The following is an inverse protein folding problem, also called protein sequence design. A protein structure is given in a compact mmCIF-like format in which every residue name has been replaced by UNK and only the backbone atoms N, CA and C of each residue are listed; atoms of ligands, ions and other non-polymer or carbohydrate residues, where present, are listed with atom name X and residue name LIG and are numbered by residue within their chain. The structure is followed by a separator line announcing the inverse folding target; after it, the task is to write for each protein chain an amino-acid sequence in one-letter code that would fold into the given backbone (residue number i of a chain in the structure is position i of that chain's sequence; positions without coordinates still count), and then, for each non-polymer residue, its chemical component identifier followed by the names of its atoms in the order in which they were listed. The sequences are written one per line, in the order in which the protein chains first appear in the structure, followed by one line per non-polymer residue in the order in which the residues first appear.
data_IF_970885699235
#
_entry.id   IF_970885699235
#
_cell.length_a   1.000
_cell.length_b   1.000
_cell.length_c   1.000
_cell.angle_alpha   90.00
_cell.angle_beta   90.00
_cell.angle_gamma   90.00
#
_symmetry.space_group_name_H-M   'P 1'
#
loop_
_entity.id
_entity.type
_entity.pdbx_description
1 polymer ?
#
# COMPACT_ATOMS: atom_id res chain seq x y z
N UNK A 1 -24.32 5.94 1.29
CA UNK A 1 -24.97 7.41 0.79
C UNK A 1 -24.16 8.30 0.48
N UNK A 2 -22.77 8.81 0.71
CA UNK A 2 -21.98 9.81 0.83
C UNK A 2 -21.32 9.80 -0.65
N UNK A 3 -20.64 8.72 -1.19
CA UNK A 3 -19.75 8.61 -2.76
C UNK A 3 -20.79 8.87 -3.93
N UNK A 4 -22.39 8.61 -4.07
CA UNK A 4 -22.54 9.02 -5.05
C UNK A 4 -23.08 10.34 -5.40
N UNK A 5 -21.75 11.50 -4.05
CA UNK A 5 -21.73 12.41 -4.71
C UNK A 5 -20.94 12.77 -5.67
N UNK A 6 -19.42 11.80 -5.20
CA UNK A 6 -18.25 11.75 -6.10
C UNK A 6 -18.12 11.49 -7.55
N UNK A 7 -19.46 11.34 -8.16
CA UNK A 7 -19.13 10.67 -9.63
C UNK A 7 -19.82 11.61 -10.50
N UNK A 8 -20.26 13.41 -10.09
CA UNK A 8 -20.61 14.04 -11.22
C UNK A 8 -19.56 14.84 -11.53
N UNK A 9 -19.45 14.64 -13.11
CA UNK A 9 -18.52 15.57 -13.63
C UNK A 9 -17.07 15.49 -14.05
N UNK A 10 -16.76 16.08 -15.29
CA UNK A 10 -16.83 16.01 -16.45
C UNK A 10 -15.90 14.92 -17.37
N UNK A 11 -15.95 15.63 -18.48
CA UNK A 11 -15.18 14.70 -19.67
C UNK A 11 -13.89 14.12 -19.69
N UNK A 12 -14.30 12.68 -20.36
CA UNK A 12 -13.08 11.45 -20.13
C UNK A 12 -11.44 11.91 -21.00
N UNK A 13 -11.74 12.54 -21.92
CA UNK A 13 -10.66 12.57 -22.82
C UNK A 13 -9.54 13.42 -22.22
N UNK A 14 -9.58 14.30 -21.61
CA UNK A 14 -8.49 15.23 -20.63
C UNK A 14 -7.53 14.21 -19.67
N UNK A 15 -8.55 13.10 -19.16
CA UNK A 15 -7.93 12.67 -17.88
C UNK A 15 -6.67 11.40 -18.09
N UNK A 16 -6.49 10.87 -19.12
CA UNK A 16 -5.33 9.78 -19.46
C UNK A 16 -3.96 10.23 -19.35
N UNK A 17 -4.26 11.10 -19.94
CA UNK A 17 -2.45 11.77 -19.98
C UNK A 17 -1.68 12.41 -18.32
N UNK A 18 -2.42 12.90 -17.57
CA UNK A 18 -2.11 12.98 -15.96
C UNK A 18 -1.53 11.68 -14.92
N UNK A 19 -2.45 10.58 -15.48
CA UNK A 19 -2.69 9.79 -14.57
C UNK A 19 -1.03 8.89 -14.16
N UNK A 20 -0.71 8.57 -13.31
CA UNK A 20 0.67 8.00 -12.99
C UNK A 20 0.69 6.77 -13.71
N UNK A 21 1.73 6.60 -14.48
CA UNK A 21 2.17 5.53 -15.34
C UNK A 21 1.49 3.95 -14.25
N UNK A 22 2.16 3.53 -13.51
CA UNK A 22 1.64 2.83 -12.20
C UNK A 22 0.44 2.22 -12.40
N UNK A 23 -0.86 3.63 -12.47
CA UNK A 23 -2.23 3.67 -12.30
C UNK A 23 -2.18 3.13 -13.72
N UNK A 24 -1.90 3.35 -14.84
CA UNK A 24 -2.21 2.76 -16.21
C UNK A 24 -2.00 1.72 -16.31
N UNK A 25 -0.57 1.13 -16.20
CA UNK A 25 -0.41 -0.36 -16.07
C UNK A 25 -1.64 -1.52 -14.98
N UNK A 26 -2.00 -0.86 -14.29
CA UNK A 26 -2.78 -1.49 -13.29
C UNK A 26 -4.13 -1.74 -13.74
N UNK A 27 -5.26 -0.57 -14.12
CA UNK A 27 -6.68 -1.02 -14.30
C UNK A 27 -6.71 -0.29 -15.94
N UNK A 28 -7.70 -1.31 -15.97
CA UNK A 28 -8.19 -1.75 -17.40
C UNK A 28 -8.38 -0.15 -17.85
N UNK A 29 -8.12 -0.06 -19.11
CA UNK A 29 -8.95 1.73 -19.86
C UNK A 29 -10.39 1.94 -19.47
N UNK A 30 -11.31 0.85 -19.64
CA UNK A 30 -12.59 0.99 -19.36
C UNK A 30 -12.69 2.14 -17.78
N UNK A 31 -11.78 1.06 -16.85
CA UNK A 31 -12.03 1.67 -15.17
C UNK A 31 -11.25 3.34 -15.51
N UNK A 32 -10.17 3.27 -16.40
CA UNK A 32 -9.49 4.40 -16.33
C UNK A 32 -10.47 5.77 -17.13
N UNK A 33 -11.12 5.46 -18.37
CA UNK A 33 -12.13 6.34 -19.26
C UNK A 33 -13.01 6.96 -17.94
N UNK A 34 -13.44 6.18 -16.52
CA UNK A 34 -14.61 6.91 -15.71
C UNK A 34 -13.72 7.22 -14.74
N UNK A 35 -11.97 8.07 -14.34
CA UNK A 35 -11.68 8.08 -13.74
C UNK A 35 -12.52 10.10 -13.64
N UNK A 36 -12.37 10.57 -12.39
CA UNK A 36 -12.82 11.67 -12.34
C UNK A 36 -12.18 12.63 -11.38
N UNK A 37 -11.95 13.79 -11.39
CA UNK A 37 -10.72 14.67 -10.69
C UNK A 37 -11.46 15.01 -9.91
N UNK A 38 -10.55 15.30 -8.80
CA UNK A 38 -11.47 15.72 -7.69
C UNK A 38 -11.24 16.87 -6.42
N UNK A 39 -12.11 17.74 -7.00
CA UNK A 39 -11.25 19.21 -6.56
C UNK A 39 -11.29 19.62 -5.13
N UNK A 40 -10.09 20.47 -4.56
CA UNK A 40 -9.58 20.42 -3.17
C UNK A 40 -11.08 21.26 -2.12
N UNK A 41 -11.77 21.57 -2.75
CA UNK A 41 -12.85 21.88 -1.93
C UNK A 41 -13.81 20.85 -1.63
N UNK A 42 -13.98 19.66 -2.83
CA UNK A 42 -14.46 18.42 -2.17
C UNK A 42 -14.02 17.91 -1.21
N UNK A 43 -12.33 17.51 -1.42
CA UNK A 43 -11.52 16.90 -0.72
C UNK A 43 -11.78 17.19 0.63
N UNK A 44 -11.26 18.32 0.94
CA UNK A 44 -11.44 19.47 2.36
C UNK A 44 -12.80 19.01 3.18
N UNK A 45 -13.88 19.06 1.98
CA UNK A 45 -15.53 18.58 3.16
C UNK A 45 -15.37 17.60 3.62
N UNK A 46 -15.26 16.71 2.75
CA UNK A 46 -15.54 15.10 3.03
C UNK A 46 -14.47 14.64 4.00
N UNK A 47 -13.22 14.78 4.16
CA UNK A 47 -12.01 14.26 4.58
C UNK A 47 -11.53 15.08 5.53
N UNK A 48 -11.29 16.62 5.78
CA UNK A 48 -10.94 17.21 6.59
C UNK A 48 -11.52 17.15 8.12
N UNK A 49 -11.25 17.09 8.96
CA UNK A 49 -12.15 16.99 10.28
C UNK A 49 -11.44 18.34 11.65
N UNK A 50 -10.21 18.46 10.99
CA UNK A 50 -9.23 19.25 11.70
C UNK A 50 -9.25 20.17 11.46
N UNK A 51 -8.39 22.12 11.65
CA UNK A 51 -8.17 22.71 10.98
C UNK A 51 -7.17 22.47 10.28
N UNK A 52 -6.02 21.96 11.04
CA UNK A 52 -4.81 21.44 10.48
C UNK A 52 -4.84 20.48 9.27
N UNK A 53 -5.26 19.61 8.78
CA UNK A 53 -6.00 18.54 7.76
C UNK A 53 -6.38 19.50 6.40
N UNK A 54 -7.00 20.27 6.84
CA UNK A 54 -7.36 21.56 5.62
C UNK A 54 -6.30 22.33 4.80
N UNK A 55 -5.19 23.08 6.02
CA UNK A 55 -3.90 23.56 5.34
C UNK A 55 -3.39 22.70 4.99
N UNK A 56 -3.15 21.42 5.54
CA UNK A 56 -2.22 20.40 4.78
C UNK A 56 -2.54 19.76 3.54
N UNK A 57 -4.02 19.95 3.19
CA UNK A 57 -4.42 19.76 1.78
C UNK A 57 -4.23 20.83 1.28
N UNK A 58 -4.58 21.69 1.20
CA UNK A 58 -4.37 22.96 0.36
C UNK A 58 -2.65 22.95 0.10
N UNK A 59 -2.14 23.17 1.10
CA UNK A 59 -0.25 23.36 1.11
C UNK A 59 0.28 21.65 -0.37
N UNK A 60 -0.11 20.91 0.36
CA UNK A 60 0.34 19.22 0.31
C UNK A 60 -0.04 18.79 -1.36
N UNK A 61 -1.65 19.06 -1.78
CA UNK A 61 -1.88 18.31 -2.44
C UNK A 61 -2.03 19.32 -3.78
N UNK A 62 -1.69 18.49 -4.83
CA UNK A 62 -1.92 19.09 -6.29
C UNK A 62 -2.92 19.11 -6.78
N UNK A 63 -3.29 17.48 -6.97
CA UNK A 63 -4.23 16.94 -8.14
C UNK A 63 -4.87 15.67 -6.77
N UNK A 64 -6.47 15.18 -7.48
CA UNK A 64 -6.30 13.97 -6.76
C UNK A 64 -7.40 13.52 -7.80
N UNK A 65 -7.22 11.88 -8.26
CA UNK A 65 -7.92 11.38 -8.82
C UNK A 65 -8.77 10.41 -8.47
N UNK A 66 -10.07 9.70 -8.54
CA UNK A 66 -10.84 9.08 -8.15
C UNK A 66 -11.56 8.09 -9.13
N UNK A 67 -11.26 7.31 -9.43
CA UNK A 67 -11.97 5.55 -10.12
C UNK A 67 -12.46 4.67 -9.31
N UNK A 68 -13.33 3.40 -10.03
CA UNK A 68 -13.64 2.60 -8.97
C UNK A 68 -13.85 1.49 -10.11
N UNK A 69 -13.50 0.15 -9.13
CA UNK A 69 -13.67 -1.25 -10.19
C UNK A 69 -15.04 -1.66 -9.80
N UNK A 70 -16.00 -1.41 -10.62
CA UNK A 70 -17.31 -1.92 -10.91
C UNK A 70 -17.49 -2.88 -11.86
N UNK A 71 -18.55 -4.04 -11.42
CA UNK A 71 -19.13 -4.95 -12.77
C UNK A 71 -19.08 -3.84 -13.77
N UNK A 72 -19.78 -3.62 -13.79
CA UNK A 72 -20.30 -2.13 -15.66
C UNK A 72 -19.36 -1.80 -16.08
N UNK A 73 -17.70 -1.45 -15.21
CA UNK A 73 -16.64 -1.00 -15.68
C UNK A 73 -15.28 -2.03 -15.60
N UNK A 74 -15.28 -2.95 -15.10
CA UNK A 74 -14.27 -4.44 -15.30
C UNK A 74 -14.33 -5.28 -15.91
N UNK A 75 -16.09 -6.05 -15.58
CA UNK A 75 -16.73 -7.14 -15.84
C UNK A 75 -16.59 -8.14 -14.52
N UNK A 76 -15.97 -7.71 -13.17
CA UNK A 76 -15.68 -8.56 -12.27
C UNK A 76 -16.85 -8.36 -11.03
N UNK A 77 -17.32 -9.72 -11.23
CA UNK A 77 -18.49 -9.66 -10.41
C UNK A 77 -18.19 -9.22 -8.67
N UNK A 78 -19.10 -8.32 -8.27
CA UNK A 78 -19.05 -7.72 -6.41
C UNK A 78 -19.03 -9.21 -5.62
N UNK A 79 -18.91 -8.90 -4.45
CA UNK A 79 -19.61 -9.94 -3.78
C UNK A 79 -19.77 -9.19 -2.27
N UNK A 80 -21.23 -9.20 -1.65
CA UNK A 80 -21.68 -8.77 -0.82
C UNK A 80 -21.80 -7.15 -0.97
N UNK A 81 -22.11 -6.74 0.18
CA UNK A 81 -21.85 -5.28 0.24
C UNK A 81 -21.00 -4.39 0.26
N UNK A 82 -19.74 -5.50 0.69
CA UNK A 82 -18.68 -4.56 1.21
C UNK A 82 -17.78 -4.38 0.29
N UNK A 83 -18.01 -5.35 -0.78
CA UNK A 83 -17.08 -5.38 -2.04
C UNK A 83 -17.88 -5.39 -3.10
N UNK A 84 -19.14 -4.16 -3.03
CA UNK A 84 -19.74 -3.98 -4.08
C UNK A 84 -18.90 -2.77 -5.50
N UNK A 85 -18.16 -2.16 -4.95
CA UNK A 85 -16.88 -1.75 -5.63
C UNK A 85 -15.61 -1.23 -4.94
N UNK A 86 -14.78 -1.48 -5.35
CA UNK A 86 -13.09 -0.91 -5.01
C UNK A 86 -12.96 0.42 -5.38
N UNK A 87 -12.47 1.38 -4.46
CA UNK A 87 -12.43 2.79 -4.76
C UNK A 87 -10.94 2.61 -5.03
N UNK A 88 -10.70 3.41 -6.06
CA UNK A 88 -9.23 3.74 -6.26
C UNK A 88 -8.81 5.49 -6.51
N UNK A 89 -8.00 5.48 -5.66
CA UNK A 89 -7.27 6.83 -4.82
C UNK A 89 -6.38 7.56 -5.38
N UNK A 90 -6.18 8.30 -6.92
CA UNK A 90 -4.82 8.72 -6.58
C UNK A 90 -4.13 10.35 -6.57
N UNK A 91 -3.63 10.59 -5.52
CA UNK A 91 -2.76 11.65 -5.02
C UNK A 91 -1.69 11.78 -6.18
N UNK A 92 -1.65 12.96 -6.35
CA UNK A 92 -0.80 14.03 -6.90
C UNK A 92 0.12 15.22 -5.66
N UNK A 93 1.13 14.84 -4.85
CA UNK A 93 1.82 15.77 -3.69
C UNK A 93 2.23 17.10 -4.92
N UNK A 94 2.37 18.18 -3.90
CA UNK A 94 2.85 19.46 -4.61
C UNK A 94 4.77 18.67 -4.04
N UNK A 95 5.88 19.18 -5.37
CA UNK A 95 7.01 19.00 -4.94
C UNK A 95 7.79 18.90 -4.02
N UNK A 96 7.31 19.47 -3.12
CA UNK A 96 7.74 20.27 -1.68
C UNK A 96 7.11 19.01 -0.52
N UNK A 97 6.26 18.22 -0.92
CA UNK A 97 5.73 17.73 -0.28
C UNK A 97 6.27 16.53 0.66
N UNK A 98 6.36 16.73 2.15
CA UNK A 98 6.81 15.94 3.20
C UNK A 98 7.20 14.79 3.43
N UNK A 99 7.64 13.64 3.91
CA UNK A 99 7.21 11.89 3.88
C UNK A 99 6.28 11.71 5.18
N UNK A 100 6.18 13.05 6.18
CA UNK A 100 5.24 13.32 7.30
C UNK A 100 4.03 13.60 6.38
N UNK A 101 3.92 14.92 5.95
CA UNK A 101 2.42 15.34 5.43
C UNK A 101 2.28 14.50 4.55
N UNK A 102 2.68 13.49 3.52
CA UNK A 102 1.96 12.29 2.68
C UNK A 102 1.45 11.32 3.57
N UNK A 103 2.04 11.10 4.67
CA UNK A 103 1.68 9.94 5.57
C UNK A 103 0.50 10.60 6.37
N UNK A 104 0.27 11.65 6.99
CA UNK A 104 -0.94 12.38 7.02
C UNK A 104 -1.53 12.81 6.09
N UNK A 105 -2.04 12.94 5.18
CA UNK A 105 -2.59 12.90 4.02
C UNK A 105 -3.36 11.67 3.34
N UNK A 106 -2.78 10.29 3.80
CA UNK A 106 -3.12 8.82 3.86
C UNK A 106 -3.49 8.70 4.52
N UNK A 107 -4.08 8.95 6.24
CA UNK A 107 -4.70 8.68 6.96
C UNK A 107 -5.85 9.69 7.02
N UNK A 108 -5.66 10.74 6.88
CA UNK A 108 -7.30 11.76 6.73
C UNK A 108 -7.75 11.17 5.24
N UNK A 109 -7.41 10.30 4.52
CA UNK A 109 -8.52 10.02 3.48
C UNK A 109 -8.37 8.56 3.38
N UNK A 110 -8.37 7.69 3.77
CA UNK A 110 -8.50 6.35 3.99
C UNK A 110 -9.60 6.33 5.62
N UNK A 111 -9.55 7.09 6.22
CA UNK A 111 -10.15 7.88 7.60
C UNK A 111 -11.74 8.30 7.39
N UNK A 112 -11.71 8.90 5.77
CA UNK A 112 -13.24 9.09 5.52
C UNK A 112 -13.93 8.31 4.82
N UNK A 113 -13.23 6.63 3.95
CA UNK A 113 -13.91 5.91 3.67
C UNK A 113 -14.61 4.69 3.96
N UNK A 114 -15.40 4.03 4.44
CA UNK A 114 -16.07 3.65 4.57
C UNK A 114 -15.42 1.85 3.73
N UNK A 115 -15.26 2.35 2.63
CA UNK A 115 -14.81 1.12 1.54
C UNK A 115 -13.52 0.76 1.18
N UNK A 116 -13.31 -0.51 0.57
CA UNK A 116 -11.97 -0.76 0.13
C UNK A 116 -11.73 -0.06 -0.68
N UNK A 117 -10.57 0.27 -0.09
CA UNK A 117 -9.73 1.92 -0.99
C UNK A 117 -8.05 1.24 -0.96
N UNK A 118 -8.21 1.65 -2.71
CA UNK A 118 -6.71 1.07 -2.86
C UNK A 118 -6.52 2.77 -2.96
N UNK A 119 -5.33 3.69 -2.16
CA UNK A 119 -4.59 4.54 -2.25
C UNK A 119 -3.26 5.29 -2.77
N UNK A 120 -2.60 5.36 -3.89
CA UNK A 120 -1.91 5.85 -4.23
C UNK A 120 -1.38 7.10 -3.97
N UNK A 121 -0.63 7.74 -3.55
CA UNK A 121 0.41 9.27 -2.97
C UNK A 121 1.30 9.43 -4.03
N UNK A 122 1.25 10.29 -4.85
CA UNK A 122 2.39 10.25 -5.92
C UNK A 122 3.16 11.88 -5.42
N UNK A 123 4.83 11.24 -5.32
CA UNK A 123 5.08 12.76 -5.05
C UNK A 123 6.67 12.62 -6.12
N UNK A 124 7.72 13.83 -5.72
CA UNK A 124 8.78 14.10 -6.29
C UNK A 124 9.77 12.74 -6.39
N UNK A 125 9.53 11.75 -7.20
CA UNK A 125 10.87 10.40 -7.34
C UNK A 125 10.25 9.41 -6.51
N UNK A 126 9.05 9.39 -5.57
CA UNK A 126 8.35 8.29 -5.10
C UNK A 126 7.39 8.25 -5.50
N UNK A 127 6.56 6.76 -5.17
CA UNK A 127 5.27 6.59 -4.54
C UNK A 127 4.44 6.05 -3.36
N UNK A 128 3.82 5.97 -2.50
CA UNK A 128 3.41 5.63 -1.66
C UNK A 128 2.56 5.12 -2.09
N UNK A 129 1.85 3.58 -1.88
CA UNK A 129 0.82 2.76 -1.93
C UNK A 129 0.53 2.02 -0.38
N UNK A 130 -1.50 2.68 -0.52
CA UNK A 130 -1.87 1.66 0.90
C UNK A 130 -2.99 1.42 0.54
N UNK A 131 -3.26 0.56 1.12
CA UNK A 131 -4.72 -0.40 0.89
C UNK A 131 -5.49 -0.96 1.92
N UNK A 132 -6.59 0.13 2.43
CA UNK A 132 -7.20 -0.34 3.19
C UNK A 132 -8.51 -1.34 3.39
N UNK A 133 -9.22 -2.58 4.20
CA UNK A 133 -9.81 -3.55 3.20
C UNK A 133 -11.50 -2.77 4.51
N UNK A 134 -12.27 -2.89 4.42
CA UNK A 134 -13.71 -2.42 4.81
C UNK A 134 -13.64 -2.57 6.20
N UNK A 135 -14.13 -1.67 7.09
CA UNK A 135 -14.07 -1.95 8.45
C UNK A 135 -13.31 -2.09 9.37
N UNK A 136 -11.87 -1.54 8.68
CA UNK A 136 -10.66 -1.78 9.39
C UNK A 136 -10.44 -0.88 9.93
N UNK A 137 -9.33 -0.97 11.09
CA UNK A 137 -9.03 0.56 11.82
C UNK A 137 -7.91 0.85 10.91
N UNK A 138 -7.67 2.18 10.91
CA UNK A 138 -6.59 2.76 9.64
C UNK A 138 -5.40 2.17 10.14
N UNK A 139 -5.00 1.97 11.42
CA UNK A 139 -3.75 1.46 11.93
C UNK A 139 -2.91 -0.21 11.53
N UNK A 140 -4.04 -0.68 11.19
CA UNK A 140 -4.18 -2.11 10.31
C UNK A 140 -4.21 -1.99 8.51
N UNK A 141 -4.07 -1.28 8.03
CA UNK A 141 -3.40 -0.32 6.82
C UNK A 141 -2.40 -0.68 6.34
N UNK A 142 -2.16 -1.54 5.28
CA UNK A 142 -1.35 -1.87 4.49
C UNK A 142 -0.48 -0.90 3.72
N UNK A 143 0.50 -0.34 3.93
CA UNK A 143 1.17 0.62 3.27
C UNK A 143 2.83 0.20 3.28
N UNK A 144 3.36 1.07 1.49
CA UNK A 144 4.54 1.10 1.49
C UNK A 144 5.21 2.39 0.45
N UNK A 145 6.22 2.44 0.64
CA UNK A 145 6.73 3.39 -0.07
C UNK A 145 7.92 3.13 -1.02
N UNK A 146 7.80 3.29 -2.46
CA UNK A 146 8.36 2.98 -3.28
C UNK A 146 9.59 4.08 -4.28
N UNK A 147 10.52 3.84 -4.76
CA UNK A 147 10.96 4.62 -5.45
C UNK A 147 10.84 4.83 -6.70
N UNK A 148 10.59 2.89 -7.31
CA UNK A 148 10.99 2.19 -8.79
C UNK A 148 9.61 1.40 -8.31
N UNK A 149 8.34 1.15 -8.47
CA UNK A 149 8.13 -0.74 -8.20
C UNK A 149 9.18 -1.64 -8.95
N UNK A 150 8.96 -2.77 -8.74
CA UNK A 150 9.59 -3.67 -9.41
C UNK A 150 8.31 -4.37 -10.93
N UNK A 151 8.93 -4.84 -11.66
CA UNK A 151 8.19 -5.17 -12.71
C UNK A 151 6.92 -6.08 -11.97
N UNK A 152 7.13 -7.38 -11.87
CA UNK A 152 6.74 -8.18 -10.88
C UNK A 152 5.40 -7.89 -9.89
N UNK A 153 6.04 -7.07 -8.99
CA UNK A 153 4.57 -6.13 -8.42
C UNK A 153 3.99 -5.82 -9.04
N UNK A 154 4.35 -4.73 -9.90
CA UNK A 154 3.19 -4.15 -11.12
C UNK A 154 2.51 -4.98 -11.61
N UNK A 155 2.76 -6.34 -12.33
CA UNK A 155 2.06 -7.21 -12.42
C UNK A 155 0.88 -7.50 -12.07
N UNK A 156 1.28 -7.84 -10.38
CA UNK A 156 0.34 -8.66 -9.42
C UNK A 156 -0.47 -7.51 -9.56
N UNK A 157 0.02 -6.01 -9.42
CA UNK A 157 -1.57 -5.15 -9.20
C UNK A 157 -2.12 -4.77 -10.71
N UNK A 158 -1.90 -5.51 -11.56
CA UNK A 158 -2.93 -5.54 -12.76
C UNK A 158 -4.37 -6.12 -13.40
N UNK A 159 -5.14 -5.35 -12.97
CA UNK A 159 -6.18 -6.00 -12.80
C UNK A 159 -6.53 -6.95 -14.38
N UNK A 160 -6.05 -6.24 -15.96
CA UNK A 160 -6.64 -6.66 -16.36
C UNK A 160 -5.64 -8.07 -16.80
N UNK A 161 -5.91 -9.11 -16.51
CA UNK A 161 -5.15 -10.65 -16.57
C UNK A 161 -6.02 -11.60 -17.32
N UNK A 162 -4.72 -12.52 -18.21
CA UNK A 162 -5.60 -13.26 -19.05
C UNK A 162 -6.69 -14.33 -18.24
N UNK A 163 -6.59 -14.34 -16.95
CA UNK A 163 -7.35 -15.04 -16.28
C UNK A 163 -7.87 -13.95 -15.29
N UNK A 164 -9.58 -13.69 -15.62
CA UNK A 164 -10.12 -12.89 -14.53
C UNK A 164 -10.28 -13.14 -13.52
N UNK A 165 -10.10 -12.20 -11.92
CA UNK A 165 -10.68 -12.83 -10.75
C UNK A 165 -11.53 -13.47 -10.33
N UNK A 166 -11.83 -14.17 -9.31
CA UNK A 166 -13.87 -14.11 -9.68
C UNK A 166 -14.41 -13.70 -9.23
N UNK A 167 -13.67 -12.53 -8.41
CA UNK A 167 -15.07 -10.93 -7.95
C UNK A 167 -14.08 -10.39 -7.47
N UNK A 168 -14.52 -9.23 -6.96
CA UNK A 168 -13.72 -7.96 -6.35
C UNK A 168 -12.90 -8.17 -5.33
N UNK A 169 -12.90 -8.77 -4.74
CA UNK A 169 -12.17 -9.22 -2.87
C UNK A 169 -11.42 -10.84 -3.35
N UNK A 170 -11.40 -11.13 -4.52
CA UNK A 170 -10.18 -11.55 -5.06
C UNK A 170 -9.27 -10.41 -5.26
N UNK A 171 -9.71 -9.36 -6.26
CA UNK A 171 -8.89 -8.50 -7.02
C UNK A 171 -8.30 -7.78 -5.54
N UNK A 172 -8.94 -7.49 -4.50
CA UNK A 172 -8.48 -6.40 -3.34
C UNK A 172 -7.29 -7.60 -2.95
N UNK A 173 -8.00 -8.58 -2.25
CA UNK A 173 -7.03 -9.47 -1.80
C UNK A 173 -5.60 -9.50 -2.27
N UNK A 174 -5.30 -9.69 -3.62
CA UNK A 174 -4.34 -9.89 -4.46
C UNK A 174 -3.56 -8.68 -4.31
N UNK A 175 -4.34 -7.45 -4.11
CA UNK A 175 -3.36 -6.26 -3.89
C UNK A 175 -2.95 -5.88 -2.29
N UNK A 176 -3.46 -6.69 -1.42
CA UNK A 176 -2.81 -6.72 -0.48
C UNK A 176 -1.77 -7.50 0.08
N UNK A 177 -1.86 -8.65 -1.06
CA UNK A 177 -0.88 -9.77 -0.91
C UNK A 177 0.22 -8.97 -1.69
N UNK A 178 0.25 -8.49 -2.45
CA UNK A 178 1.31 -7.90 -3.47
C UNK A 178 2.01 -6.66 -2.83
N UNK A 179 1.35 -5.81 -1.89
CA UNK A 179 1.87 -4.50 -0.82
C UNK A 179 2.63 -5.38 -0.09
N UNK A 180 2.13 -6.72 0.85
CA UNK A 180 2.70 -6.99 2.11
C UNK A 180 4.33 -7.60 1.19
N UNK A 181 4.15 -8.68 0.19
CA UNK A 181 5.26 -9.34 -0.45
C UNK A 181 6.28 -7.96 -1.06
N UNK A 182 6.34 -6.84 -1.35
CA UNK A 182 6.96 -5.91 -1.95
C UNK A 182 7.40 -5.35 -0.66
N UNK A 183 6.77 -4.80 0.71
CA UNK A 183 7.02 -4.78 1.84
C UNK A 183 8.19 -5.72 2.68
N UNK A 184 7.97 -6.80 2.45
CA UNK A 184 9.02 -7.70 2.84
C UNK A 184 9.81 -7.57 1.98
N UNK A 185 10.38 -7.52 0.87
CA UNK A 185 11.36 -7.17 -0.15
C UNK A 185 11.93 -6.16 0.08
N UNK A 186 11.78 -5.45 0.18
CA UNK A 186 11.84 -4.02 0.29
C UNK A 186 12.93 -3.74 1.75
N UNK A 187 12.46 -4.64 2.76
CA UNK A 187 13.25 -4.12 4.84
C UNK A 187 13.83 -5.38 4.91
N UNK A 188 14.94 -6.22 4.16
CA UNK A 188 15.48 -7.18 4.85
C UNK A 188 16.84 -6.03 5.83
N UNK A 189 16.88 -6.98 6.94
CA UNK A 189 17.99 -6.37 7.53
C UNK A 189 19.27 -6.52 7.20
N UNK A 190 20.15 -5.03 7.86
CA UNK A 190 21.25 -4.80 7.08
C UNK A 190 22.48 -5.99 7.03
N UNK A 191 21.82 -6.69 8.00
CA UNK A 191 22.72 -8.67 7.56
C UNK A 191 22.17 -9.51 6.50
N UNK A 192 21.04 -9.20 5.82
CA UNK A 192 20.23 -10.21 5.00
C UNK A 192 20.09 -9.52 3.41
N UNK A 193 21.06 -10.19 2.57
CA UNK A 193 20.59 -10.04 1.13
C UNK A 193 19.11 -9.87 0.71
N UNK A 194 18.55 -8.49 0.48
CA UNK A 194 17.39 -8.44 -0.33
C UNK A 194 16.63 -9.62 -0.38
N UNK A 195 15.26 -9.70 -0.02
CA UNK A 195 14.77 -11.09 -1.04
C UNK A 195 14.13 -10.71 -2.33
N UNK A 196 13.89 -11.58 -3.31
CA UNK A 196 13.14 -11.26 -4.44
C UNK A 196 12.15 -11.16 -4.20
N UNK A 197 10.97 -10.26 -5.04
CA UNK A 197 9.64 -10.10 -4.74
C UNK A 197 8.79 -11.35 -5.26
N UNK A 198 8.11 -11.66 -4.29
CA UNK A 198 7.11 -13.03 -4.46
C UNK A 198 5.96 -12.59 -4.14
N UNK A 199 4.64 -13.38 -5.05
CA UNK A 199 3.46 -13.56 -4.75
C UNK A 199 3.23 -14.48 -3.63
N UNK A 200 2.50 -13.71 -2.68
CA UNK A 200 1.82 -14.64 -1.78
C UNK A 200 0.25 -15.33 -1.90
N UNK A 201 -0.26 -16.04 -1.41
CA UNK A 201 -1.38 -16.94 -1.63
C UNK A 201 -2.59 -15.99 -0.64
N UNK A 202 -2.72 -15.41 0.31
CA UNK A 202 -3.73 -14.65 0.78
C UNK A 202 -2.93 -13.83 1.32
N UNK A 203 -3.75 -12.81 1.99
CA UNK A 203 -3.90 -11.42 2.81
C UNK A 203 -3.68 -12.14 4.52
N UNK A 204 -4.02 -13.46 5.11
CA UNK A 204 -3.88 -14.03 6.84
C UNK A 204 -2.00 -14.36 6.28
N UNK A 205 -1.62 -15.54 5.19
CA UNK A 205 -0.59 -15.60 5.27
C UNK A 205 0.74 -14.11 5.09
N UNK A 206 0.22 -13.27 4.23
CA UNK A 206 1.05 -12.35 4.09
C UNK A 206 1.41 -11.73 5.76
N UNK A 207 -0.41 -11.20 6.54
CA UNK A 207 -0.05 -10.72 7.80
C UNK A 207 0.90 -11.64 8.40
N UNK A 208 0.42 -13.22 8.41
CA UNK A 208 1.67 -13.90 9.95
C UNK A 208 3.00 -13.51 9.41
N UNK A 209 3.52 -13.94 8.21
CA UNK A 209 4.65 -13.98 7.73
C UNK A 209 5.54 -12.61 8.31
N UNK A 210 4.65 -10.99 8.20
CA UNK A 210 5.55 -9.85 8.33
C UNK A 210 5.20 -9.86 10.01
N UNK A 211 4.10 -10.00 11.01
CA UNK A 211 4.17 -10.62 12.13
C UNK A 211 5.40 -11.64 12.89
N UNK A 212 5.60 -12.67 12.12
CA UNK A 212 7.03 -13.26 12.33
C UNK A 212 7.98 -12.83 12.33
N UNK A 213 8.19 -11.43 10.85
CA UNK A 213 9.58 -10.88 10.79
C UNK A 213 9.60 -9.83 11.67
N UNK A 214 8.55 -8.92 11.81
CA UNK A 214 8.62 -7.94 13.03
C UNK A 214 9.29 -8.09 14.34
N UNK A 215 8.69 -9.66 15.01
CA UNK A 215 8.95 -9.83 16.25
C UNK A 215 10.91 -10.09 15.70
N UNK A 216 11.29 -10.77 14.49
CA UNK A 216 12.54 -11.22 14.96
C UNK A 216 13.25 -10.04 14.60
N UNK A 217 12.96 -8.78 13.66
CA UNK A 217 13.50 -7.54 13.86
C UNK A 217 13.83 -7.27 15.14
N UNK A 218 12.66 -7.03 16.03
CA UNK A 218 12.73 -6.78 17.13
C UNK A 218 13.76 -7.57 18.07
N UNK A 219 13.71 -9.03 17.64
CA UNK A 219 15.26 -9.56 18.84
C UNK A 219 16.19 -9.10 18.30
N UNK A 220 16.61 -9.13 16.68
CA UNK A 220 17.29 -8.70 16.21
C UNK A 220 18.00 -7.51 16.58
N UNK A 221 17.11 -6.09 16.77
CA UNK A 221 17.39 -4.78 17.46
C UNK A 221 17.88 -4.92 18.30
N UNK A 222 16.99 -5.59 19.43
CA UNK A 222 17.44 -5.76 21.44
C UNK A 222 18.77 -6.45 21.14
N UNK A 223 19.27 -7.65 20.61
CA UNK A 223 20.59 -8.02 20.89
C UNK A 223 21.32 -7.25 20.51
N UNK A 224 21.58 -6.98 19.58
CA UNK A 224 22.22 -5.35 18.90
C UNK A 224 22.64 -4.36 19.65
N UNK A 225 21.45 -3.91 20.41
CA UNK A 225 21.76 -2.92 21.44
C UNK A 225 22.11 -2.81 22.85
N UNK A 226 22.36 -4.43 23.13
CA UNK A 226 22.61 -5.22 24.43
C UNK A 226 23.84 -5.44 24.00
N UNK A 227 24.37 -5.99 22.89
CA UNK A 227 25.56 -6.01 22.61
C UNK A 227 26.79 -4.79 22.56
N UNK A 228 26.09 -3.81 22.34
CA UNK A 228 27.00 -2.30 21.88
C UNK A 228 27.04 -1.72 23.29
N UNK A 229 26.11 -2.22 24.36
CA UNK A 229 26.10 -1.83 26.39
C UNK A 229 26.45 -2.65 26.68
N UNK A 230 27.20 -4.33 26.57
CA UNK A 230 27.79 -5.39 27.39
C UNK A 230 29.33 -4.95 27.35
N UNK A 231 29.42 -4.60 29.06
CA UNK A 231 30.79 -4.46 29.29
C UNK A 231 31.91 -5.38 29.64
N UNK A 232 30.91 -6.70 29.64
CA UNK A 232 32.05 -7.89 30.24
C UNK A 232 31.71 -8.98 28.55
N UNK A 233 33.18 -10.01 28.92
CA UNK A 233 32.82 -10.46 27.92
C UNK A 233 32.00 -11.33 27.84
N UNK A 234 31.51 -12.12 28.37
CA UNK A 234 30.18 -12.61 29.10
C UNK A 234 28.74 -12.63 28.03
N UNK A 235 28.34 -11.23 28.80
CA UNK A 235 27.32 -11.03 28.25
C UNK A 235 27.45 -10.19 26.46
N UNK A 236 28.58 -9.58 26.19
CA UNK A 236 29.00 -9.85 25.00
C UNK A 236 28.62 -11.03 23.79
N UNK A 237 29.34 -12.29 24.50
CA UNK A 237 29.18 -13.55 23.54
C UNK A 237 27.47 -13.81 23.61
N UNK A 238 26.86 -13.76 25.01
CA UNK A 238 25.40 -13.69 24.69
C UNK A 238 24.69 -13.02 23.73
N UNK A 239 24.94 -11.75 24.01
CA UNK A 239 24.18 -11.04 22.84
C UNK A 239 24.34 -11.15 21.15
N UNK A 240 25.67 -11.43 21.22
CA UNK A 240 26.27 -11.82 19.77
C UNK A 240 25.67 -13.50 18.90
N UNK A 241 26.04 -14.24 19.95
CA UNK A 241 24.86 -15.44 19.70
C UNK A 241 23.10 -15.11 19.18
N UNK A 242 22.40 -14.18 20.36
CA UNK A 242 21.26 -14.32 20.00
C UNK A 242 20.99 -13.52 18.94
N UNK A 243 22.23 -12.12 18.45
CA UNK A 243 21.63 -11.07 17.22
C UNK A 243 22.15 -12.65 15.65
N UNK A 244 23.36 -13.39 16.06
CA UNK A 244 23.28 -14.46 14.68
C UNK A 244 21.87 -15.27 14.58
N UNK A 245 21.94 -15.20 15.37
CA UNK A 245 20.41 -16.25 15.44
C UNK A 245 19.26 -16.07 14.85
N UNK A 246 19.09 -14.76 15.43
CA UNK A 246 18.24 -13.70 15.04
C UNK A 246 18.26 -13.35 13.46
N UNK A 247 19.52 -12.97 12.94
CA UNK A 247 19.99 -13.04 11.77
C UNK A 247 19.80 -14.34 11.31
N UNK A 248 20.12 -15.27 11.66
CA UNK A 248 19.78 -17.06 10.49
C UNK A 248 18.32 -16.85 10.48
N UNK A 249 17.59 -17.47 11.37
CA UNK A 249 15.94 -16.85 11.48
C UNK A 249 15.28 -16.43 9.93
N UNK A 250 15.25 -14.69 10.03
CA UNK A 250 15.01 -14.16 9.59
C UNK A 250 15.56 -14.45 7.74
N UNK A 251 16.83 -15.11 7.79
CA UNK A 251 17.08 -15.85 6.13
C UNK A 251 16.31 -16.97 5.87
N UNK A 252 16.38 -17.28 6.84
CA UNK A 252 15.51 -18.79 6.57
C UNK A 252 14.03 -18.74 6.26
N UNK A 253 13.63 -17.62 6.98
CA UNK A 253 12.31 -17.08 6.92
C UNK A 253 12.34 -16.55 5.42
N UNK A 254 13.07 -15.67 4.96
CA UNK A 254 12.56 -15.13 3.57
C UNK A 254 13.22 -15.94 2.67
N UNK A 255 14.12 -17.31 2.98
CA UNK A 255 14.82 -18.15 1.79
C UNK A 255 13.50 -19.33 1.51
N UNK A 256 12.90 -19.76 2.78
CA UNK A 256 11.44 -20.59 2.30
C UNK A 256 10.50 -19.74 1.71
N UNK A 257 10.34 -18.31 1.47
CA UNK A 257 9.91 -17.46 1.00
C UNK A 257 10.23 -17.65 -0.90
N UNK A 258 11.16 -17.99 -0.84
CA UNK A 258 12.16 -18.22 -2.48
C UNK A 258 11.81 -19.88 -2.85
N UNK A 259 11.48 -21.10 -1.86
CA UNK A 259 11.82 -22.33 -2.22
C UNK A 259 10.83 -22.96 -2.89
N UNK A 260 9.04 -22.55 -2.76
CA UNK A 260 8.15 -22.62 -2.87
C UNK A 260 7.01 -22.11 -4.08
N UNK A 261 8.03 -22.04 -5.33
CA UNK A 261 7.92 -21.92 -7.40
C UNK A 261 8.36 -23.69 -7.63
#
# INVERSE_FOLDING_TARGET
MILRCWLCSPSPAAVNAELPVLLQGMLPPEVLAVAVPLTKTLLRKQTARKKGDKALIDAAVESVWSTSLRFDTCGIPPVGEEYAELLVLCLQTAPAATPKQMSRLEEILLAAIPYPVFLMVAGAGFVRLSALPPHTPIAARVGLTLSAPAPEFTADLAVSQPEPEPNLRAVFDRWLCALYAQRLALNPPKSVTAAPYRRLSSPAEAEALETQLNALRQQFAAAYTGLKHAHNPADQIKYAKARRRAADEIAALLSTLNETL
#
